data_IF_251077946349
#
_entry.id   IF_251077946349
#
_cell.length_a   1.000
_cell.length_b   1.000
_cell.length_c   1.000
_cell.angle_alpha   90.00
_cell.angle_beta   90.00
_cell.angle_gamma   90.00
#
_symmetry.space_group_name_H-M   'P 1'
#
loop_
_entity.id
_entity.type
_entity.pdbx_description
1 polymer ?
#
# COMPACT_ATOMS: atom_id res chain seq x y z
N UNK A 1 -26.70 5.88 -16.40
CA UNK A 1 -26.00 6.91 -15.29
C UNK A 1 -26.96 6.34 -14.07
N UNK A 2 -26.43 5.34 -12.60
CA UNK A 2 -27.52 4.82 -11.50
C UNK A 2 -27.40 5.75 -10.47
N UNK A 3 -28.67 5.72 -10.14
CA UNK A 3 -29.10 6.39 -8.97
C UNK A 3 -27.96 6.47 -7.85
N UNK A 4 -27.61 5.03 -7.68
CA UNK A 4 -26.65 4.63 -6.27
C UNK A 4 -25.47 5.57 -6.63
N UNK A 5 -24.12 6.32 -7.60
CA UNK A 5 -23.30 6.80 -7.35
C UNK A 5 -23.48 8.62 -6.38
N UNK A 6 -24.64 8.82 -6.73
CA UNK A 6 -24.95 10.07 -5.99
C UNK A 6 -25.79 10.05 -4.58
N UNK A 7 -26.07 9.09 -4.14
CA UNK A 7 -26.34 8.60 -3.05
C UNK A 7 -25.15 8.66 -1.63
N UNK A 8 -24.42 7.61 -2.45
CA UNK A 8 -22.73 7.38 -1.71
C UNK A 8 -22.19 8.74 -1.21
N UNK A 9 -22.28 9.67 -2.20
CA UNK A 9 -21.33 10.57 -2.52
C UNK A 9 -22.18 11.87 -0.93
N UNK A 10 -23.28 11.74 -1.20
CA UNK A 10 -23.81 12.21 -0.47
C UNK A 10 -23.69 11.95 0.74
N UNK A 11 -23.90 11.14 1.54
CA UNK A 11 -23.74 10.01 2.85
C UNK A 11 -22.00 10.22 3.49
N UNK A 12 -21.07 10.08 2.41
CA UNK A 12 -19.99 10.59 2.68
C UNK A 12 -19.27 12.03 2.92
N UNK A 13 -20.01 12.63 2.05
CA UNK A 13 -19.63 14.54 3.01
C UNK A 13 -20.72 15.03 4.37
N UNK A 14 -21.57 13.81 4.43
CA UNK A 14 -22.53 13.98 5.97
C UNK A 14 -21.54 13.51 6.81
N UNK A 15 -21.04 12.13 6.73
CA UNK A 15 -20.07 11.93 7.92
C UNK A 15 -19.11 12.52 8.94
N UNK A 16 -18.28 13.34 7.42
CA UNK A 16 -17.22 14.24 7.79
C UNK A 16 -17.47 15.44 8.95
N UNK A 17 -18.98 15.81 9.03
CA UNK A 17 -19.02 17.13 10.07
C UNK A 17 -19.25 16.49 11.31
N UNK A 18 -20.22 15.45 11.17
CA UNK A 18 -20.51 14.94 13.04
C UNK A 18 -19.22 14.74 13.59
N UNK A 19 -18.56 15.44 13.93
CA UNK A 19 -17.29 14.55 14.99
C UNK A 19 -16.85 15.72 15.55
N UNK A 20 -16.95 16.91 15.37
CA UNK A 20 -16.24 17.98 16.26
C UNK A 20 -17.52 18.81 17.13
N UNK A 21 -17.99 17.44 18.20
CA UNK A 21 -18.16 18.78 19.59
C UNK A 21 -17.05 17.82 20.80
N UNK A 22 -16.39 18.74 20.84
CA UNK A 22 -15.23 18.59 21.61
C UNK A 22 -15.07 19.80 22.55
N UNK A 23 -15.46 20.17 23.89
CA UNK A 23 -15.16 21.38 24.59
C UNK A 23 -13.92 22.08 24.46
N UNK A 24 -13.62 23.50 23.79
CA UNK A 24 -12.88 24.80 23.89
C UNK A 24 -11.40 24.35 23.75
N UNK A 25 -10.71 23.51 23.81
CA UNK A 25 -9.42 23.72 23.14
C UNK A 25 -9.10 23.81 21.61
N UNK A 26 -7.71 24.58 21.66
CA UNK A 26 -7.83 25.18 19.98
C UNK A 26 -7.59 23.92 18.67
N UNK A 27 -8.77 23.71 18.05
CA UNK A 27 -8.48 22.76 16.67
C UNK A 27 -8.06 23.57 15.87
N UNK A 28 -6.49 23.14 15.05
CA UNK A 28 -6.46 23.72 14.13
C UNK A 28 -6.77 22.70 12.95
N UNK A 29 -7.95 23.06 11.83
CA UNK A 29 -7.95 22.19 10.73
C UNK A 29 -7.43 22.68 9.25
N UNK A 30 -7.07 21.14 9.07
CA UNK A 30 -5.73 21.57 8.14
C UNK A 30 -7.08 20.80 6.38
N UNK A 31 -6.95 21.46 5.45
CA UNK A 31 -7.66 20.82 4.27
C UNK A 31 -6.83 20.98 3.07
N UNK A 32 -6.79 20.12 2.17
CA UNK A 32 -6.19 19.97 0.97
C UNK A 32 -6.95 19.23 -0.62
N UNK A 33 -6.81 19.53 -1.14
CA UNK A 33 -7.40 18.89 -2.59
C UNK A 33 -6.40 19.38 -3.70
N UNK A 34 -6.52 18.27 -4.51
CA UNK A 34 -6.11 18.05 -5.57
C UNK A 34 -6.68 17.05 -6.66
N UNK A 35 -6.40 17.44 -8.21
CA UNK A 35 -6.84 17.24 -9.02
C UNK A 35 -5.67 16.41 -10.12
N UNK A 36 -5.12 15.38 -9.78
CA UNK A 36 -4.39 14.73 -10.88
C UNK A 36 -4.86 14.37 -11.83
N UNK A 37 -4.70 14.64 -13.22
CA UNK A 37 -5.38 14.48 -14.80
C UNK A 37 -4.25 14.12 -15.66
N UNK A 38 -4.71 12.85 -16.32
CA UNK A 38 -3.14 12.01 -16.92
C UNK A 38 -3.68 11.46 -18.08
N UNK A 39 -2.64 11.09 -19.00
CA UNK A 39 -2.94 10.00 -19.91
C UNK A 39 -1.72 9.02 -19.54
N UNK A 40 -1.95 7.57 -20.43
CA UNK A 40 -1.15 6.47 -20.29
C UNK A 40 -1.12 5.77 -21.20
N UNK A 41 -0.16 5.45 -21.83
CA UNK A 41 0.22 4.28 -23.26
C UNK A 41 0.22 2.62 -22.43
N UNK A 42 -0.07 2.07 -22.63
CA UNK A 42 0.51 0.53 -22.10
C UNK A 42 0.78 -0.18 -23.38
N UNK A 43 1.29 -0.71 -23.17
CA UNK A 43 1.66 -1.89 -24.84
C UNK A 43 1.33 -3.30 -24.34
N UNK A 44 1.13 -3.65 -23.25
CA UNK A 44 0.51 -5.09 -22.77
C UNK A 44 -0.37 -5.13 -21.54
N UNK A 45 -1.24 -4.31 -21.40
CA UNK A 45 -2.75 -4.04 -19.97
C UNK A 45 -2.63 -5.88 -19.57
N UNK A 46 -3.09 -6.76 -20.38
CA UNK A 46 -3.27 -7.94 -19.69
C UNK A 46 -1.50 -8.74 -19.78
N UNK A 47 -0.89 -8.51 -19.93
CA UNK A 47 0.09 -9.07 -19.55
C UNK A 47 0.15 -10.43 -20.42
N UNK A 48 -0.58 -10.02 -21.62
CA UNK A 48 -0.23 -11.39 -22.37
C UNK A 48 1.28 -11.67 -23.32
N UNK A 49 1.68 -13.19 -23.33
CA UNK A 49 2.40 -13.48 -23.70
C UNK A 49 2.07 -13.85 -25.78
N UNK A 50 1.06 -14.02 -26.20
CA UNK A 50 1.08 -14.32 -27.76
C UNK A 50 1.02 -12.82 -28.60
N UNK A 51 -0.51 -12.28 -27.72
CA UNK A 51 -1.00 -11.25 -28.18
C UNK A 51 -0.90 -10.29 -27.70
N UNK A 52 0.21 -9.06 -28.08
CA UNK A 52 0.11 -7.74 -27.08
C UNK A 52 -0.64 -6.86 -27.61
N UNK A 53 -1.66 -5.99 -27.25
CA UNK A 53 -2.24 -5.02 -28.05
C UNK A 53 -1.98 -3.81 -27.03
N UNK A 54 -1.94 -2.62 -27.59
CA UNK A 54 -1.84 -1.75 -26.85
C UNK A 54 -2.56 -0.84 -26.29
N UNK A 55 -3.14 0.03 -25.66
CA UNK A 55 -4.13 0.62 -25.30
C UNK A 55 -3.69 1.96 -24.45
N UNK A 56 -4.67 3.14 -24.56
CA UNK A 56 -4.54 4.53 -24.00
C UNK A 56 -5.93 4.07 -23.07
N UNK A 57 -5.34 4.88 -21.45
CA UNK A 57 -5.94 5.39 -20.46
C UNK A 57 -6.06 7.13 -20.38
N UNK A 58 -6.93 7.16 -20.15
CA UNK A 58 -7.67 8.55 -19.55
C UNK A 58 -7.39 8.63 -17.80
N UNK A 59 -6.82 9.15 -16.95
CA UNK A 59 -6.77 8.98 -15.63
C UNK A 59 -7.43 10.59 -15.26
N UNK A 60 -8.15 10.72 -14.23
CA UNK A 60 -8.47 11.65 -13.33
C UNK A 60 -9.05 10.78 -12.03
N UNK A 61 -7.81 11.96 -10.86
CA UNK A 61 -7.85 11.19 -9.51
C UNK A 61 -7.74 12.31 -8.67
N UNK A 62 -9.13 12.81 -8.47
CA UNK A 62 -9.59 13.82 -7.49
C UNK A 62 -9.41 13.21 -6.45
N UNK A 63 -8.82 13.96 -5.46
CA UNK A 63 -8.42 13.73 -3.62
C UNK A 63 -9.05 15.18 -2.98
N UNK A 64 -9.37 14.62 -1.88
CA UNK A 64 -9.37 15.53 -0.67
C UNK A 64 -8.60 15.21 0.53
N UNK A 65 -7.91 16.00 1.35
CA UNK A 65 -7.60 15.28 2.57
C UNK A 65 -8.20 16.59 3.79
N UNK A 66 -8.26 16.18 5.03
CA UNK A 66 -9.01 16.71 5.84
C UNK A 66 -8.16 16.20 7.32
N UNK A 67 -7.60 17.36 7.81
CA UNK A 67 -7.23 16.52 9.36
C UNK A 67 -8.01 17.65 10.50
N UNK A 68 -8.31 16.84 11.90
CA UNK A 68 -8.45 18.02 12.88
C UNK A 68 -7.37 17.94 13.76
N UNK A 69 -7.14 18.68 14.42
CA UNK A 69 -6.05 18.59 15.75
C UNK A 69 -6.01 19.53 16.84
N UNK A 70 -6.60 18.89 17.79
CA UNK A 70 -6.71 19.02 19.20
C UNK A 70 -5.64 18.70 20.27
N UNK A 71 -5.14 19.44 20.69
CA UNK A 71 -4.36 18.95 22.08
C UNK A 71 -3.01 17.62 21.65
N UNK A 72 -3.54 16.67 22.09
CA UNK A 72 -2.80 15.32 21.69
C UNK A 72 -3.47 14.17 20.78
N UNK A 73 -4.30 15.00 19.90
CA UNK A 73 -5.59 14.36 19.21
C UNK A 73 -5.30 14.51 17.90
N UNK A 74 -5.13 13.92 16.89
CA UNK A 74 -5.79 13.63 15.24
C UNK A 74 -6.60 12.87 15.00
N UNK A 75 -7.33 13.60 14.41
CA UNK A 75 -8.47 13.05 13.20
C UNK A 75 -8.25 13.51 12.20
N UNK A 76 -7.93 12.56 10.61
CA UNK A 76 -7.67 12.64 9.68
C UNK A 76 -8.59 11.65 8.93
N UNK A 77 -8.73 12.00 7.78
CA UNK A 77 -9.90 11.24 6.79
C UNK A 77 -8.98 11.74 5.13
N UNK A 78 -9.20 11.18 4.11
CA UNK A 78 -8.22 11.68 2.69
C UNK A 78 -8.88 10.05 1.94
N UNK A 79 -10.07 11.11 1.20
CA UNK A 79 -10.61 10.64 -0.09
C UNK A 79 -10.09 10.68 -1.30
N UNK A 80 -10.42 10.16 -2.09
CA UNK A 80 -10.20 9.78 -3.44
C UNK A 80 -10.76 8.99 -4.51
N UNK A 81 -11.11 9.65 -5.73
CA UNK A 81 -11.67 8.71 -7.02
C UNK A 81 -11.02 8.71 -8.17
N UNK A 82 -10.21 7.22 -8.56
CA UNK A 82 -9.77 6.81 -9.39
C UNK A 82 -10.82 6.80 -10.82
N UNK A 83 -10.62 7.96 -11.41
CA UNK A 83 -11.45 7.83 -12.84
C UNK A 83 -10.84 7.36 -13.92
N UNK A 84 -11.14 6.50 -14.62
CA UNK A 84 -10.23 5.61 -15.77
C UNK A 84 -11.08 5.51 -17.33
N UNK A 85 -10.17 5.72 -18.14
CA UNK A 85 -11.52 5.59 -19.42
C UNK A 85 -10.36 4.94 -20.36
N UNK A 86 -11.08 3.98 -20.83
CA UNK A 86 -9.82 3.20 -21.89
C UNK A 86 -10.30 3.53 -23.81
N UNK A 87 -9.08 3.05 -24.40
CA UNK A 87 -9.79 3.06 -25.55
C UNK A 87 -9.92 2.13 -26.14
N UNK A 88 -9.70 0.92 -25.62
CA UNK A 88 -10.38 -0.26 -25.90
C UNK A 88 -10.97 -1.14 -24.69
N UNK A 89 -12.42 -0.76 -24.75
CA UNK A 89 -13.18 -1.48 -23.19
C UNK A 89 -12.72 -2.98 -23.04
N UNK A 90 -12.42 -3.84 -24.79
CA UNK A 90 -12.62 -5.46 -24.22
C UNK A 90 -11.02 -5.73 -23.75
N UNK A 91 -10.09 -5.12 -23.62
CA UNK A 91 -8.76 -4.71 -23.02
C UNK A 91 -8.29 -4.26 -21.67
N UNK A 92 -9.30 -3.28 -21.68
CA UNK A 92 -9.35 -2.87 -20.02
C UNK A 92 -10.70 -1.75 -19.95
N UNK A 93 -11.54 -2.63 -18.46
CA UNK A 93 -12.84 -1.30 -18.82
C UNK A 93 -13.23 -0.02 -17.86
N UNK A 94 -13.31 0.62 -18.33
CA UNK A 94 -13.60 1.99 -17.81
C UNK A 94 -14.16 1.70 -16.20
N UNK A 95 -13.34 2.56 -15.06
CA UNK A 95 -13.25 2.41 -13.99
C UNK A 95 -13.44 3.42 -13.12
N UNK A 96 -14.17 3.26 -12.13
CA UNK A 96 -14.62 4.20 -10.94
C UNK A 96 -14.45 3.48 -10.01
N UNK A 97 -13.16 3.72 -9.12
CA UNK A 97 -12.49 2.95 -8.13
C UNK A 97 -12.18 4.26 -6.83
N UNK A 98 -13.30 3.97 -5.86
CA UNK A 98 -12.77 4.84 -4.55
C UNK A 98 -11.88 4.49 -3.79
N UNK A 99 -11.03 5.26 -3.06
CA UNK A 99 -10.33 5.09 -1.89
C UNK A 99 -9.98 6.11 -0.88
N UNK A 100 -11.36 5.54 0.40
CA UNK A 100 -11.27 5.74 1.66
C UNK A 100 -10.29 5.84 2.57
N UNK A 101 -9.57 6.66 3.40
CA UNK A 101 -8.64 6.30 4.75
C UNK A 101 -9.71 7.24 5.53
N UNK A 102 -9.72 7.23 7.08
CA UNK A 102 -10.17 7.94 7.85
C UNK A 102 -9.78 6.99 9.30
N UNK A 103 -8.58 8.11 10.11
CA UNK A 103 -7.73 7.38 10.63
C UNK A 103 -8.01 8.70 12.29
N UNK A 104 -7.77 8.06 13.24
CA UNK A 104 -7.99 8.82 14.72
C UNK A 104 -6.25 8.45 15.44
N UNK A 105 -6.10 9.03 16.15
CA UNK A 105 -4.47 8.95 16.59
C UNK A 105 -4.33 9.27 18.53
N UNK A 106 -3.66 9.15 19.10
CA UNK A 106 -4.01 10.28 20.64
C UNK A 106 -2.43 9.80 20.51
N UNK A 107 -1.80 10.96 21.27
CA UNK A 107 -0.63 10.63 22.20
C UNK A 107 -0.33 11.25 23.50
N UNK A 108 0.02 10.78 24.38
CA UNK A 108 0.13 10.76 25.69
C UNK A 108 1.63 11.18 25.88
N UNK A 109 1.89 11.19 27.36
CA UNK A 109 3.46 10.75 27.61
C UNK A 109 4.13 9.82 27.34
N UNK A 110 3.03 8.57 27.69
CA UNK A 110 4.26 7.37 27.53
C UNK A 110 3.37 6.33 26.68
N UNK A 111 2.35 7.12 26.05
CA UNK A 111 1.19 5.75 25.21
C UNK A 111 0.87 6.88 23.93
N UNK A 112 1.06 5.63 23.04
CA UNK A 112 0.28 5.92 21.76
C UNK A 112 -0.69 4.99 21.58
N UNK A 113 -2.14 5.86 20.88
CA UNK A 113 -3.22 5.14 20.06
C UNK A 113 -3.32 5.16 19.01
N UNK A 114 -3.50 4.62 18.34
CA UNK A 114 -4.46 4.73 16.89
C UNK A 114 -5.47 3.67 16.07
N UNK A 115 -6.44 4.19 15.95
CA UNK A 115 -7.31 3.57 15.23
C UNK A 115 -7.59 4.24 13.60
N UNK A 116 -7.28 3.19 12.24
CA UNK A 116 -7.85 3.62 11.11
C UNK A 116 -8.45 2.43 10.44
N UNK A 117 -9.76 3.12 9.79
CA UNK A 117 -10.33 2.40 8.99
C UNK A 117 -9.83 2.91 7.57
N UNK A 118 -9.74 2.05 6.61
CA UNK A 118 -9.63 2.17 5.28
C UNK A 118 -10.82 1.01 4.13
N UNK A 119 -10.69 1.99 2.93
CA UNK A 119 -11.84 1.24 1.87
C UNK A 119 -10.66 1.62 0.66
N UNK A 120 -10.44 0.47 -0.53
CA UNK A 120 -10.30 0.35 -1.00
C UNK A 120 -10.92 0.08 -2.27
N UNK A 121 -11.11 0.49 -3.43
CA UNK A 121 -11.11 -0.26 -4.71
C UNK A 121 -10.13 -0.19 -5.79
N UNK A 122 -9.69 -1.54 -6.44
CA UNK A 122 -8.80 -1.30 -7.59
C UNK A 122 -8.70 -2.32 -8.52
N UNK A 123 -8.26 -2.27 -9.84
CA UNK A 123 -8.04 -3.32 -10.73
C UNK A 123 -7.46 -4.16 -9.84
N UNK A 124 -7.35 -5.42 -10.61
CA UNK A 124 -6.44 -7.05 -10.41
C UNK A 124 -5.42 -6.75 -11.01
N UNK A 125 -5.28 -6.30 -12.28
CA UNK A 125 -4.39 -5.64 -13.05
C UNK A 125 -3.23 -4.99 -11.99
N UNK A 126 -3.11 -4.17 -11.07
CA UNK A 126 -2.50 -3.45 -10.55
C UNK A 126 -2.46 -4.69 -8.88
N UNK A 127 -3.33 -4.37 -8.44
CA UNK A 127 -3.21 -5.35 -7.20
C UNK A 127 -2.68 -6.80 -7.40
N UNK A 128 -2.93 -7.73 -8.14
CA UNK A 128 -2.63 -8.91 -8.28
C UNK A 128 -1.28 -9.24 -9.31
N UNK A 129 -1.14 -7.81 -9.53
CA UNK A 129 0.52 -7.92 -10.16
C UNK A 129 1.64 -7.97 -9.28
N UNK A 130 1.19 -7.11 -8.50
CA UNK A 130 1.67 -6.61 -7.00
C UNK A 130 1.91 -7.84 -6.25
N UNK A 131 0.81 -8.53 -5.87
CA UNK A 131 0.76 -9.53 -5.09
C UNK A 131 0.90 -10.82 -5.12
N UNK A 132 0.44 -11.43 -6.44
CA UNK A 132 0.64 -12.77 -6.90
C UNK A 132 1.05 -13.10 -8.14
N UNK A 133 1.43 -11.77 -8.68
CA UNK A 133 2.47 -12.02 -10.13
C UNK A 133 1.24 -12.44 -11.12
N UNK A 134 0.16 -12.68 -10.88
CA UNK A 134 -1.08 -12.74 -11.50
C UNK A 134 -2.09 -12.08 -12.09
N UNK A 135 -2.45 -11.85 -13.92
CA UNK A 135 -2.79 -10.97 -14.26
C UNK A 135 -3.88 -11.41 -15.36
N UNK A 136 -4.84 -12.31 -14.91
CA UNK A 136 -5.42 -13.11 -16.10
C UNK A 136 -6.38 -12.07 -16.40
N UNK A 137 -7.32 -11.68 -15.61
CA UNK A 137 -8.61 -10.73 -16.38
C UNK A 137 -8.33 -9.01 -15.54
N UNK A 138 -9.23 -7.92 -16.32
CA UNK A 138 -9.28 -7.12 -15.31
C UNK A 138 -10.44 -6.63 -14.74
N UNK A 139 -10.66 -7.59 -13.48
CA UNK A 139 -11.54 -7.64 -12.42
C UNK A 139 -11.29 -6.55 -11.33
N UNK A 140 -12.21 -6.33 -10.78
CA UNK A 140 -12.09 -5.44 -9.14
C UNK A 140 -11.87 -6.04 -8.33
N UNK A 141 -10.81 -5.49 -7.57
CA UNK A 141 -10.55 -5.89 -5.97
C UNK A 141 -10.87 -4.62 -5.11
N UNK A 142 -11.97 -5.15 -4.57
CA UNK A 142 -12.26 -4.40 -2.84
C UNK A 142 -11.87 -4.73 -1.80
N UNK A 143 -11.25 -3.63 -0.98
CA UNK A 143 -10.30 -4.10 0.60
C UNK A 143 -11.17 -3.32 1.31
N UNK A 144 -11.41 -3.87 2.35
CA UNK A 144 -11.92 -3.18 3.61
C UNK A 144 -11.09 -3.76 4.98
N UNK A 145 -10.44 -2.61 5.37
CA UNK A 145 -10.05 -2.84 6.69
C UNK A 145 -10.31 -1.88 8.12
N UNK A 146 -10.37 -2.82 9.61
CA UNK A 146 -9.88 -1.87 10.45
C UNK A 146 -8.66 -2.17 11.05
N UNK A 147 -8.17 -1.17 11.38
CA UNK A 147 -6.82 -1.45 12.36
C UNK A 147 -6.63 -0.34 13.65
N UNK A 148 -6.21 -1.20 14.69
CA UNK A 148 -5.73 -0.09 16.05
C UNK A 148 -4.93 -0.70 16.79
N UNK A 149 -3.68 0.37 16.54
CA UNK A 149 -2.32 0.00 17.69
C UNK A 149 -2.35 1.17 18.70
N UNK A 150 -1.65 0.06 19.75
CA UNK A 150 -1.13 0.69 20.89
C UNK A 150 0.06 0.51 20.89
N UNK A 151 0.82 1.38 21.53
CA UNK A 151 2.21 1.55 21.76
C UNK A 151 2.64 1.93 23.18
N UNK A 152 3.49 1.50 24.21
CA UNK A 152 3.83 2.64 25.51
C UNK A 152 5.17 2.42 25.83
N UNK A 153 5.70 3.35 26.40
CA UNK A 153 6.97 3.45 26.94
C UNK A 153 6.94 3.01 28.31
N UNK A 154 7.34 1.71 28.55
CA UNK A 154 6.87 0.75 29.86
C UNK A 154 8.13 1.02 30.90
N UNK A 155 9.45 1.62 29.62
CA UNK A 155 10.69 2.30 30.50
C UNK A 155 11.05 2.99 29.89
N UNK A 156 12.32 4.34 30.18
CA UNK A 156 12.81 5.17 29.38
C UNK A 156 13.69 3.88 28.00
N UNK A 157 14.03 3.03 27.81
CA UNK A 157 14.58 1.82 27.49
C UNK A 157 13.63 0.91 26.71
N UNK A 158 12.48 1.00 27.24
CA UNK A 158 11.92 -0.11 27.08
C UNK A 158 10.26 0.09 26.04
N UNK A 159 10.18 -0.30 25.19
CA UNK A 159 8.45 0.29 24.33
C UNK A 159 8.34 -1.08 23.88
N UNK A 160 6.90 -1.36 24.16
CA UNK A 160 5.92 -2.31 23.84
C UNK A 160 4.53 -1.71 23.34
N UNK A 161 4.82 -2.24 21.81
CA UNK A 161 3.61 -2.22 21.25
C UNK A 161 2.52 -3.83 21.03
N UNK A 162 1.26 -3.36 20.46
CA UNK A 162 -0.08 -3.95 20.22
C UNK A 162 -0.49 -3.81 18.60
N UNK A 163 -0.84 -4.33 18.13
CA UNK A 163 -1.46 -3.93 17.07
C UNK A 163 -2.72 -5.41 16.54
N UNK A 164 -3.68 -5.41 16.32
CA UNK A 164 -4.62 -5.66 15.42
C UNK A 164 -5.49 -4.90 14.53
N UNK A 165 -5.68 -6.51 13.92
CA UNK A 165 -6.61 -5.90 12.10
C UNK A 165 -7.54 -6.68 12.17
N UNK A 166 -8.57 -5.99 11.57
CA UNK A 166 -9.56 -7.28 10.86
C UNK A 166 -9.43 -6.52 8.77
N UNK A 167 -8.99 -7.59 8.53
CA UNK A 167 -9.15 -6.92 6.43
C UNK A 167 -10.09 -8.07 5.79
N UNK A 168 -10.70 -7.39 5.24
CA UNK A 168 -11.52 -8.43 4.07
C UNK A 168 -11.52 -7.86 2.44
N UNK A 169 -10.85 -8.79 1.57
CA UNK A 169 -10.77 -8.36 0.09
C UNK A 169 -11.96 -9.37 -0.67
N UNK A 170 -13.07 -8.77 -1.42
CA UNK A 170 -13.50 -9.47 -2.72
C UNK A 170 -13.10 -9.00 -3.57
N UNK A 171 -13.66 -9.90 -4.37
CA UNK A 171 -13.45 -9.47 -5.91
C UNK A 171 -14.65 -9.42 -6.83
N UNK A 172 -14.65 -8.98 -7.78
CA UNK A 172 -15.60 -8.70 -8.77
C UNK A 172 -15.10 -9.24 -10.35
N UNK A 173 -15.49 -10.74 -10.58
CA UNK A 173 -15.57 -10.69 -12.05
C UNK A 173 -13.84 -11.64 -12.08
N UNK A 174 -13.42 -12.68 -12.64
CA UNK A 174 -12.27 -13.12 -12.55
C UNK A 174 -11.93 -14.28 -11.51
N UNK A 175 -11.19 -15.29 -11.77
CA UNK A 175 -11.10 -16.52 -10.59
C UNK A 175 -10.55 -16.43 -9.80
N UNK A 176 -10.63 -15.08 -9.07
CA UNK A 176 -10.17 -14.79 -8.12
C UNK A 176 -10.99 -15.20 -6.38
N UNK A 177 -10.73 -15.63 -5.37
CA UNK A 177 -10.94 -16.02 -4.45
C UNK A 177 -11.18 -14.92 -3.82
N UNK A 178 -12.40 -14.25 -2.62
CA UNK A 178 -12.08 -13.10 -1.49
C UNK A 178 -11.95 -13.94 -0.49
N UNK A 179 -11.28 -13.23 0.56
CA UNK A 179 -11.00 -13.39 1.85
C UNK A 179 -11.23 -12.60 3.14
N UNK A 180 -11.14 -13.14 4.21
CA UNK A 180 -10.70 -12.65 5.41
C UNK A 180 -9.74 -12.86 6.05
N UNK A 181 -8.98 -11.56 6.86
CA UNK A 181 -8.18 -11.95 7.75
C UNK A 181 -7.95 -10.63 9.11
N UNK A 182 -8.12 -11.65 10.10
CA UNK A 182 -7.70 -10.83 11.63
C UNK A 182 -6.10 -11.50 11.98
N UNK A 183 -5.97 -10.29 12.30
CA UNK A 183 -4.44 -10.53 12.42
C UNK A 183 -3.89 -9.50 13.70
N UNK A 184 -3.03 -10.22 14.69
CA UNK A 184 -3.03 -9.56 16.00
C UNK A 184 -0.86 -9.01 15.89
N UNK A 185 -0.47 -8.34 16.39
CA UNK A 185 1.10 -8.13 16.47
C UNK A 185 1.25 -7.68 17.40
N UNK A 186 2.33 -8.19 18.25
CA UNK A 186 3.20 -7.72 19.53
C UNK A 186 4.49 -7.72 19.04
N UNK A 187 5.09 -6.62 19.51
CA UNK A 187 6.73 -6.11 19.83
C UNK A 187 6.88 -5.47 20.68
N UNK A 188 8.19 -6.28 21.16
CA UNK A 188 8.91 -5.42 22.22
C UNK A 188 10.34 -5.08 21.72
N UNK A 189 10.51 -3.80 22.08
CA UNK A 189 11.76 -3.06 21.42
C UNK A 189 12.50 -2.05 22.64
N UNK A 190 13.72 -2.98 22.99
CA UNK A 190 14.49 -2.50 23.87
C UNK A 190 15.37 -1.34 23.11
N UNK A 191 15.97 -0.28 23.79
CA UNK A 191 16.64 0.95 23.37
C UNK A 191 18.18 0.46 23.81
N UNK A 192 19.01 -0.41 23.74
CA UNK A 192 20.35 -0.79 24.23
C UNK A 192 21.37 0.36 23.90
N UNK A 193 21.48 1.34 22.78
CA UNK A 193 22.22 2.24 22.89
C UNK A 193 21.42 3.38 21.95
N UNK A 194 21.56 4.83 21.47
CA UNK A 194 21.08 5.19 20.81
C UNK A 194 20.61 5.57 19.38
N UNK A 195 21.73 4.25 18.96
CA UNK A 195 21.73 3.74 18.02
C UNK A 195 21.36 2.46 17.38
N UNK A 196 21.24 1.35 18.58
CA UNK A 196 21.02 0.15 18.40
C UNK A 196 19.74 -0.42 19.30
N UNK A 197 18.58 -0.48 18.43
CA UNK A 197 17.55 -0.90 19.25
C UNK A 197 16.81 -2.34 18.76
N UNK A 198 17.77 -3.23 19.58
CA UNK A 198 16.69 -5.04 19.21
C UNK A 198 15.44 -5.15 19.60
N UNK A 199 14.76 -5.71 18.83
CA UNK A 199 13.38 -6.41 19.31
C UNK A 199 12.82 -7.63 19.48
N UNK A 200 11.73 -8.33 19.68
CA UNK A 200 11.37 -9.32 19.10
C UNK A 200 9.21 -8.89 18.96
N UNK A 201 9.38 -9.60 17.68
CA UNK A 201 8.00 -9.64 17.47
C UNK A 201 7.27 -10.63 17.18
N UNK A 202 5.72 -10.90 17.95
CA UNK A 202 5.06 -12.11 17.55
C UNK A 202 3.72 -11.43 17.20
N UNK A 203 3.50 -12.25 15.85
CA UNK A 203 2.41 -12.03 14.80
C UNK A 203 1.80 -13.84 14.89
N UNK A 204 0.28 -13.35 15.15
CA UNK A 204 -0.90 -14.15 14.45
C UNK A 204 -1.74 -14.08 13.75
N UNK A 205 -2.13 -14.43 12.80
CA UNK A 205 -3.02 -14.74 11.51
C UNK A 205 -4.13 -15.56 11.19
N UNK A 206 -5.13 -15.18 11.67
CA UNK A 206 -6.25 -15.81 11.07
C UNK A 206 -6.66 -15.59 9.53
N UNK A 207 -6.69 -16.79 8.30
CA UNK A 207 -6.93 -16.82 7.27
C UNK A 207 -8.23 -17.58 7.15
N UNK A 208 -9.55 -16.87 6.26
CA UNK A 208 -10.32 -17.75 6.14
C UNK A 208 -11.18 -17.24 4.60
N UNK A 209 -10.66 -18.03 3.94
CA UNK A 209 -11.30 -17.78 2.57
C UNK A 209 -12.23 -18.13 2.03
N UNK A 210 -13.04 -17.18 1.27
CA UNK A 210 -14.76 -17.84 1.10
C UNK A 210 -14.45 -18.68 -0.48
N UNK A 211 -15.57 -19.49 -0.51
CA UNK A 211 -15.84 -20.84 -0.92
C UNK A 211 -16.17 -22.16 -0.62
N UNK A 212 -17.03 -23.01 -0.84
CA UNK A 212 -17.24 -24.49 0.40
C UNK A 212 -16.06 -25.02 -0.41
N UNK A 213 -15.78 -25.66 1.00
CA UNK A 213 -14.32 -26.60 1.04
C UNK A 213 -13.23 -26.13 0.99
N UNK A 214 -12.88 -24.88 1.58
CA UNK A 214 -12.02 -23.96 1.54
C UNK A 214 -11.66 -24.46 3.20
N UNK A 215 -10.39 -24.64 3.31
CA UNK A 215 -10.02 -24.33 4.99
C UNK A 215 -9.53 -23.06 5.51
N UNK A 216 -9.98 -22.78 7.04
CA UNK A 216 -9.67 -21.68 7.55
C UNK A 216 -7.88 -21.89 7.86
N UNK A 217 -6.80 -21.27 7.95
CA UNK A 217 -5.41 -21.21 7.79
C UNK A 217 -5.75 -20.48 8.99
N UNK A 218 -4.12 -20.91 10.45
CA UNK A 218 -4.10 -19.94 10.97
C UNK A 218 -2.10 -19.61 10.87
N UNK A 219 -1.58 -18.88 11.08
CA UNK A 219 -0.22 -18.38 10.57
C UNK A 219 0.33 -17.86 11.93
N UNK A 220 1.10 -18.37 12.66
CA UNK A 220 2.08 -17.44 13.77
C UNK A 220 3.49 -17.28 13.46
N UNK A 221 3.70 -16.08 13.69
CA UNK A 221 5.52 -15.31 13.09
C UNK A 221 6.17 -15.20 14.45
N UNK A 222 7.54 -15.24 14.54
CA UNK A 222 8.23 -15.21 15.33
C UNK A 222 9.43 -14.41 15.25
N UNK A 223 9.94 -13.52 15.29
CA UNK A 223 10.75 -12.94 14.65
C UNK A 223 11.67 -11.72 15.74
N UNK A 224 12.98 -11.90 15.74
CA UNK A 224 14.20 -10.97 16.67
C UNK A 224 14.70 -10.10 15.37
N UNK A 225 15.30 -9.27 15.59
CA UNK A 225 15.97 -7.83 14.67
C UNK A 225 16.17 -7.38 15.76
N UNK A 226 16.74 -5.84 14.57
CA UNK A 226 17.33 -4.94 15.37
C UNK A 226 17.09 -3.60 14.06
N UNK A 227 16.85 -2.52 15.09
CA UNK A 227 17.15 -1.38 14.30
C UNK A 227 18.34 -0.42 14.49
N UNK A 228 19.18 0.10 13.10
CA UNK A 228 19.93 0.40 13.59
C UNK A 228 20.68 1.99 12.87
N UNK A 229 20.81 2.93 13.53
CA UNK A 229 20.88 4.49 13.05
C UNK A 229 22.39 4.47 12.85
N UNK A 230 23.34 3.94 11.67
CA UNK A 230 24.71 3.67 11.00
C UNK A 230 24.54 5.24 11.20
N UNK A 231 24.07 6.17 11.34
CA UNK A 231 24.21 7.85 11.05
C UNK A 231 23.26 7.96 10.85
N UNK A 232 23.07 9.93 11.04
CA UNK A 232 21.78 10.72 10.62
C UNK A 232 21.72 10.15 9.76
N UNK A 233 22.34 9.92 8.37
CA UNK A 233 21.88 9.95 7.23
C UNK A 233 21.27 8.32 6.86
N UNK A 234 21.72 7.59 7.52
CA UNK A 234 21.12 6.22 7.06
C UNK A 234 21.33 5.22 8.54
N UNK A 235 19.80 4.92 7.95
CA UNK A 235 19.11 3.97 9.23
C UNK A 235 18.77 2.33 8.46
N UNK A 236 19.32 1.31 9.35
CA UNK A 236 18.98 0.03 8.67
C UNK A 236 18.07 -0.76 9.99
N UNK A 237 17.26 -1.47 9.27
CA UNK A 237 16.31 -2.66 10.19
C UNK A 237 16.35 -4.12 9.04
N UNK A 238 16.96 -4.71 10.05
CA UNK A 238 16.81 -6.23 9.70
C UNK A 238 16.30 -7.10 10.90
N UNK A 239 15.76 -7.74 10.68
CA UNK A 239 15.00 -9.32 11.10
C UNK A 239 14.72 -10.72 10.56
N UNK A 240 14.85 -11.35 11.21
CA UNK A 240 14.72 -12.99 10.95
C UNK A 240 14.17 -13.71 11.79
N UNK A 241 13.00 -14.89 11.38
CA UNK A 241 12.74 -15.11 12.29
C UNK A 241 11.71 -16.67 11.25
N UNK A 242 10.83 -17.90 12.29
CA UNK A 242 10.07 -18.44 11.68
C UNK A 242 8.98 -17.89 11.64
N UNK A 243 8.44 -18.94 10.40
CA UNK A 243 6.44 -18.80 10.35
C UNK A 243 5.99 -20.10 10.80
N UNK A 244 5.04 -20.27 11.42
CA UNK A 244 4.37 -21.78 11.35
C UNK A 244 2.93 -21.36 10.94
N UNK A 245 2.41 -22.78 9.89
CA UNK A 245 1.47 -22.56 9.23
C UNK A 245 0.62 -23.43 9.78
N UNK A 246 -0.71 -23.54 10.27
CA UNK A 246 -1.77 -24.83 10.55
C UNK A 246 -1.45 -25.78 8.90
N UNK A 247 -1.77 -24.93 7.97
CA UNK A 247 -2.03 -26.05 6.99
C UNK A 247 -0.83 -26.47 5.87
N UNK A 248 0.53 -25.97 6.63
CA UNK A 248 1.97 -26.25 5.40
C UNK A 248 3.17 -26.58 6.16
N UNK A 249 2.95 -26.18 7.90
CA UNK A 249 3.95 -26.57 8.91
C UNK A 249 5.33 -24.91 8.89
N UNK A 250 6.21 -25.34 8.98
CA UNK A 250 7.02 -24.40 9.33
C UNK A 250 7.83 -23.51 7.92
N UNK A 251 8.14 -22.52 8.26
CA UNK A 251 8.45 -21.50 6.32
C UNK A 251 9.88 -20.74 7.71
N UNK A 252 10.87 -20.24 6.85
CA UNK A 252 11.32 -18.77 7.40
C UNK A 252 11.15 -17.49 6.75
N UNK A 253 11.14 -16.31 7.92
CA UNK A 253 10.65 -15.29 7.50
C UNK A 253 11.85 -14.53 7.58
N UNK A 254 12.26 -13.17 6.87
CA UNK A 254 13.14 -12.54 7.00
C UNK A 254 12.79 -10.95 6.44
N UNK A 255 13.03 -9.63 7.29
CA UNK A 255 12.89 -8.56 6.98
C UNK A 255 14.44 -7.78 6.69
N UNK A 256 14.85 -7.24 5.26
CA UNK A 256 15.87 -6.03 6.00
C UNK A 256 15.23 -4.39 4.94
N UNK A 257 15.60 -4.01 5.55
CA UNK A 257 14.91 -2.17 5.10
C UNK A 257 16.14 -1.58 5.65
N UNK A 258 16.47 -0.42 4.23
CA UNK A 258 17.37 0.73 4.81
C UNK A 258 16.92 1.77 4.14
N UNK A 259 17.16 2.64 4.55
CA UNK A 259 16.87 4.41 4.03
C UNK A 259 17.99 5.17 4.35
N UNK A 260 18.95 5.64 3.31
CA UNK A 260 19.96 6.39 3.26
C UNK A 260 18.99 8.02 2.20
N UNK A 261 19.09 9.16 3.67
CA UNK A 261 18.88 10.59 3.22
C UNK A 261 19.79 11.32 3.36
N UNK A 262 20.40 11.56 1.82
CA UNK A 262 21.28 12.69 1.11
C UNK A 262 21.15 14.18 1.30
N UNK A 263 21.61 15.18 1.01
CA UNK A 263 21.15 16.46 1.14
C UNK A 263 20.05 16.79 -0.19
N UNK A 264 20.22 15.66 -1.43
CA UNK A 264 19.36 16.23 -3.07
C UNK A 264 19.05 14.47 -2.80
N UNK A 265 19.40 13.70 -2.32
CA UNK A 265 18.93 12.33 -2.85
C UNK A 265 18.31 12.01 -1.71
N UNK A 266 17.64 10.65 -1.81
CA UNK A 266 17.39 9.48 -1.51
C UNK A 266 17.30 8.14 -1.66
N UNK A 267 17.33 7.21 -1.30
CA UNK A 267 17.74 5.67 -1.47
C UNK A 267 17.05 5.15 -0.39
N UNK A 268 16.38 4.32 -0.89
CA UNK A 268 15.66 3.00 0.08
C UNK A 268 15.24 1.92 -0.25
N UNK A 269 15.33 0.67 0.24
CA UNK A 269 15.45 -0.52 -0.60
C UNK A 269 14.86 -1.41 0.98
N UNK A 270 14.04 -2.75 0.39
CA UNK A 270 13.69 -3.78 1.47
C UNK A 270 14.25 -5.11 0.53
N UNK A 271 14.61 -6.53 1.16
CA UNK A 271 14.56 -6.94 1.18
C UNK A 271 13.72 -8.03 2.12
N UNK A 272 12.72 -9.04 1.27
CA UNK A 272 11.35 -9.30 2.42
C UNK A 272 11.22 -11.16 1.58
N UNK A 273 11.71 -11.90 2.93
CA UNK A 273 10.69 -13.54 2.54
C UNK A 273 9.68 -13.04 3.46
N UNK A 274 7.92 -13.63 3.07
CA UNK A 274 7.14 -13.70 3.51
C UNK A 274 6.26 -14.75 2.96
N UNK A 275 4.86 -15.11 4.59
CA UNK A 275 3.95 -15.68 3.96
C UNK A 275 2.80 -15.18 4.39
N UNK A 276 1.77 -14.24 3.16
CA UNK A 276 0.46 -13.80 3.53
C UNK A 276 -0.11 -14.62 2.23
N UNK A 277 -0.97 -14.32 2.80
CA UNK A 277 -2.85 -14.36 1.95
C UNK A 277 -3.06 -14.28 1.16
N UNK A 278 -3.45 -15.14 -0.33
CA UNK A 278 -3.86 -14.42 -1.63
C UNK A 278 -4.67 -14.68 -2.07
N UNK A 279 -4.99 -13.99 -2.87
CA UNK A 279 -6.11 -14.41 -3.77
C UNK A 279 -6.84 -15.72 -4.65
N UNK A 280 -5.84 -16.65 -4.53
CA UNK A 280 -5.76 -18.08 -4.78
C UNK A 280 -6.31 -18.73 -3.47
N UNK A 281 -6.64 -18.10 -2.51
CA UNK A 281 -7.21 -18.39 -1.61
C UNK A 281 -6.45 -19.56 -0.48
N UNK A 282 -5.20 -19.61 -0.36
CA UNK A 282 -4.07 -20.33 0.65
C UNK A 282 -3.05 -18.74 1.10
N UNK A 283 -2.33 -19.15 1.66
CA UNK A 283 -0.96 -18.62 2.16
C UNK A 283 -0.24 -19.02 0.85
N UNK A 284 0.82 -17.70 1.25
CA UNK A 284 1.90 -17.96 -0.67
C UNK A 284 3.19 -17.56 0.46
N UNK A 285 4.17 -18.05 0.16
CA UNK A 285 5.44 -17.53 0.47
C UNK A 285 6.28 -16.83 -0.84
N UNK A 286 6.87 -15.76 -0.50
CA UNK A 286 6.96 -14.43 -1.29
C UNK A 286 8.28 -14.07 -1.08
N UNK A 287 9.30 -14.12 -2.03
CA UNK A 287 10.50 -13.24 -1.86
C UNK A 287 10.32 -12.14 -2.54
N UNK A 288 10.67 -10.68 -2.17
CA UNK A 288 10.16 -9.58 -2.64
C UNK A 288 12.04 -8.53 -2.38
N UNK A 289 12.13 -8.31 -3.42
CA UNK A 289 13.28 -7.00 -3.40
C UNK A 289 12.34 -5.63 -4.07
N UNK A 290 12.56 -4.52 -3.03
CA UNK A 290 12.28 -3.45 -3.53
C UNK A 290 13.00 -2.22 -3.34
N UNK A 291 13.86 -1.66 -4.60
CA UNK A 291 14.62 -0.11 -4.48
C UNK A 291 13.88 0.52 -5.07
N UNK A 292 14.04 1.96 -4.06
CA UNK A 292 13.70 3.38 -4.48
C UNK A 292 14.85 4.72 -4.78
N UNK A 293 14.71 5.47 -5.51
CA UNK A 293 15.95 6.56 -5.57
C UNK A 293 15.08 7.29 -5.88
N UNK A 294 15.42 8.80 -5.59
CA UNK A 294 14.83 9.81 -5.74
C UNK A 294 16.46 10.92 -5.69
N UNK A 295 16.28 11.79 -6.73
CA UNK A 295 17.22 13.14 -6.68
C UNK A 295 16.54 14.15 -7.41
N UNK A 296 16.67 15.44 -6.27
CA UNK A 296 16.30 16.28 -6.53
C UNK A 296 17.33 17.06 -7.25
N UNK A 297 16.61 17.66 -8.54
CA UNK A 297 17.76 18.21 -9.80
C UNK A 297 17.41 19.85 -9.13
N UNK A 298 16.21 20.29 -8.78
CA UNK A 298 16.43 21.68 -8.33
C UNK A 298 15.35 21.47 -7.24
N UNK A 299 15.33 23.10 -6.55
CA UNK A 299 13.98 22.97 -5.63
C UNK A 299 12.38 22.80 -6.55
N UNK A 300 12.56 22.86 -7.48
CA UNK A 300 11.31 22.44 -8.61
C UNK A 300 10.82 21.40 -9.43
N UNK A 301 11.93 20.34 -9.25
CA UNK A 301 12.40 19.21 -10.53
C UNK A 301 13.15 18.20 -9.45
N UNK A 302 12.16 17.11 -10.12
CA UNK A 302 12.63 15.69 -9.15
C UNK A 302 12.74 14.47 -10.41
N UNK A 303 13.83 13.97 -10.49
CA UNK A 303 13.82 12.46 -10.79
C UNK A 303 13.99 11.64 -9.80
N UNK A 304 13.23 10.31 -10.01
CA UNK A 304 13.35 9.35 -9.66
C UNK A 304 13.29 7.70 -10.02
N UNK A 305 13.51 6.81 -9.36
CA UNK A 305 13.01 5.41 -10.03
C UNK A 305 13.12 4.58 -9.25
N UNK A 306 12.13 3.84 -9.18
CA UNK A 306 12.17 2.59 -8.32
C UNK A 306 12.34 0.89 -9.54
N UNK A 307 12.63 0.18 -8.54
CA UNK A 307 12.48 -1.17 -9.07
C UNK A 307 12.27 -2.47 -7.99
N UNK A 308 10.97 -3.24 -8.59
CA UNK A 308 10.63 -4.01 -7.70
C UNK A 308 10.73 -5.56 -8.22
N UNK A 309 11.24 -6.26 -7.81
CA UNK A 309 10.78 -7.56 -8.06
C UNK A 309 10.54 -8.62 -6.97
N UNK A 310 9.43 -9.64 -7.32
CA UNK A 310 8.90 -10.41 -6.64
C UNK A 310 8.79 -12.23 -7.37
N UNK A 311 8.89 -12.89 -6.13
CA UNK A 311 9.18 -14.55 -6.72
C UNK A 311 8.48 -15.15 -5.72
N UNK A 312 7.08 -15.64 -6.30
CA UNK A 312 5.78 -16.58 -4.92
C UNK A 312 6.73 -17.54 -5.74
N UNK A 313 6.78 -18.56 -4.39
CA UNK A 313 6.87 -20.10 -4.67
C UNK A 313 5.82 -20.43 -4.04
N UNK A 314 4.92 -20.87 -4.75
CA UNK A 314 3.70 -21.47 -4.50
C UNK A 314 3.49 -22.35 -5.77
N UNK A 315 2.53 -23.33 -5.61
CA UNK A 315 1.73 -24.70 -6.67
C UNK A 315 2.19 -23.92 -8.31
N UNK A 316 2.22 -22.82 -8.53
CA UNK A 316 2.68 -21.60 -9.63
C UNK A 316 3.88 -20.77 -9.30
N UNK A 317 4.78 -21.52 -9.52
CA UNK A 317 6.13 -20.14 -9.48
C UNK A 317 5.67 -19.08 -10.52
N UNK A 318 5.75 -17.92 -10.16
CA UNK A 318 5.95 -16.66 -10.75
C UNK A 318 6.57 -15.93 -10.21
N UNK A 319 7.49 -15.35 -11.15
CA UNK A 319 8.57 -14.20 -10.75
C UNK A 319 7.95 -12.92 -11.82
N UNK A 320 7.95 -12.18 -11.20
CA UNK A 320 7.32 -10.02 -11.76
C UNK A 320 8.60 -9.51 -11.78
N UNK A 321 9.00 -8.37 -12.16
CA UNK A 321 9.53 -7.48 -12.64
C UNK A 321 8.90 -6.48 -12.84
N UNK A 322 9.56 -5.15 -12.48
CA UNK A 322 9.11 -4.31 -12.45
C UNK A 322 9.93 -2.68 -12.39
N UNK A 323 10.23 -1.89 -13.57
CA UNK A 323 11.09 -0.59 -13.15
C UNK A 323 10.50 0.42 -13.41
N UNK A 324 10.46 1.54 -12.94
CA UNK A 324 9.83 2.93 -13.22
C UNK A 324 10.93 3.77 -12.63
N UNK A 325 10.88 4.74 -14.31
CA UNK A 325 11.40 5.78 -13.80
C UNK A 325 10.47 6.75 -13.89
N UNK A 326 10.77 8.54 -13.33
CA UNK A 326 9.72 9.96 -13.50
C UNK A 326 10.56 11.08 -13.77
N UNK A 327 10.43 11.69 -13.86
CA UNK A 327 10.27 13.28 -13.67
C UNK A 327 9.43 13.67 -13.10
N UNK A 328 9.08 14.94 -12.49
CA UNK A 328 8.16 15.28 -11.78
C UNK A 328 8.41 17.20 -11.80
N UNK A 329 8.06 17.96 -12.02
CA UNK A 329 8.51 19.32 -12.18
C UNK A 329 7.40 20.27 -11.67
N UNK A 330 7.25 20.95 -10.41
CA UNK A 330 6.14 22.17 -10.65
C UNK A 330 6.59 23.37 -11.65
N UNK A 331 5.37 23.28 -12.09
CA UNK A 331 5.29 24.24 -13.46
C UNK A 331 4.93 25.50 -12.87
N UNK A 332 4.18 26.04 -11.73
CA UNK A 332 3.68 27.37 -10.92
C UNK A 332 3.49 26.60 -9.64
N UNK A 333 2.98 27.31 -8.76
CA UNK A 333 2.57 27.01 -7.24
C UNK A 333 1.29 26.05 -7.03
N UNK A 334 0.54 26.12 -8.59
CA UNK A 334 -0.50 25.27 -7.76
C UNK A 334 -0.54 24.02 -9.07
N UNK A 335 0.52 23.50 -9.88
CA UNK A 335 0.65 23.08 -11.25
C UNK A 335 1.82 22.23 -11.46
N UNK A 336 1.50 20.76 -10.52
CA UNK A 336 2.85 20.06 -11.17
C UNK A 336 3.05 18.86 -12.25
N UNK A 337 3.93 18.54 -13.19
CA UNK A 337 3.68 17.88 -14.30
C UNK A 337 4.69 16.78 -14.09
N UNK A 338 4.33 15.61 -14.39
CA UNK A 338 4.36 14.10 -13.75
C UNK A 338 4.87 13.63 -15.07
N UNK A 339 6.02 13.00 -15.55
CA UNK A 339 6.52 11.74 -16.81
C UNK A 339 6.46 10.65 -16.05
N UNK A 340 6.09 9.58 -16.63
CA UNK A 340 6.18 8.01 -16.17
C UNK A 340 7.09 7.44 -17.23
N UNK A 341 7.82 6.37 -16.94
CA UNK A 341 7.84 5.36 -17.87
C UNK A 341 8.16 4.41 -17.02
N UNK A 342 8.01 2.77 -17.42
CA UNK A 342 7.33 1.83 -16.63
C UNK A 342 7.63 0.60 -17.73
N UNK A 343 8.52 -0.23 -17.30
CA UNK A 343 8.59 -1.72 -17.94
C UNK A 343 8.27 -3.01 -17.00
N UNK A 344 7.27 -4.11 -17.47
CA UNK A 344 7.13 -4.78 -16.19
C UNK A 344 7.00 -6.18 -16.92
N UNK A 345 7.98 -7.07 -16.53
CA UNK A 345 8.02 -8.57 -16.83
C UNK A 345 7.26 -9.42 -16.01
N UNK A 346 6.44 -10.32 -16.42
CA UNK A 346 6.00 -11.32 -15.91
C UNK A 346 6.65 -13.16 -16.21
N UNK A 347 7.22 -13.64 -15.56
CA UNK A 347 7.67 -15.71 -16.02
C UNK A 347 6.95 -16.36 -14.84
N UNK A 348 5.74 -17.27 -15.44
CA UNK A 348 5.41 -18.16 -14.63
C UNK A 348 6.27 -19.46 -15.37
N UNK A 349 5.26 -20.81 -14.57
CA UNK A 349 5.70 -22.28 -15.23
C UNK A 349 5.77 -21.65 -16.64
N UNK A 350 4.67 -21.41 -17.57
CA UNK A 350 4.04 -21.78 -18.58
C UNK A 350 3.65 -20.43 -19.42
N UNK A 351 4.15 -19.01 -18.89
CA UNK A 351 3.61 -18.09 -19.67
C UNK A 351 5.05 -17.07 -19.29
N UNK A 352 5.80 -15.92 -20.02
CA UNK A 352 6.38 -15.06 -20.48
C UNK A 352 5.64 -13.95 -21.00
N UNK A 353 5.12 -12.62 -20.26
CA UNK A 353 4.86 -11.95 -20.77
C UNK A 353 5.84 -10.67 -20.45
N UNK A 354 5.95 -9.49 -20.99
CA UNK A 354 6.30 -8.38 -21.14
C UNK A 354 5.46 -6.87 -21.52
N UNK A 355 5.37 -6.17 -21.08
CA UNK A 355 4.77 -4.53 -21.14
C UNK A 355 5.24 -3.40 -20.74
N UNK A 356 5.30 -2.41 -21.18
CA UNK A 356 5.61 -0.62 -21.01
C UNK A 356 5.00 -0.10 -20.82
N UNK A 357 4.95 0.61 -19.84
CA UNK A 357 3.55 2.07 -19.97
C UNK A 357 4.57 3.39 -19.75
N UNK A 358 3.76 4.25 -20.67
CA UNK A 358 4.16 5.28 -20.70
C UNK A 358 3.38 6.62 -20.40
N UNK A 359 3.27 7.87 -19.47
CA UNK A 359 2.13 8.48 -18.76
C UNK A 359 2.64 9.58 -18.97
N UNK A 360 1.91 10.59 -18.62
CA UNK A 360 1.94 12.09 -18.57
C UNK A 360 0.65 12.53 -17.63
N UNK A 361 1.20 12.91 -16.10
CA UNK A 361 0.32 13.64 -15.20
C UNK A 361 0.68 15.18 -15.08
N UNK A 362 -0.84 15.79 -15.62
CA UNK A 362 -0.92 17.03 -14.45
C UNK A 362 -1.62 17.21 -13.11
N UNK A 363 -0.94 17.64 -12.52
CA UNK A 363 -1.75 17.80 -11.05
C UNK A 363 -1.96 19.18 -10.65
N UNK A 364 -3.39 19.62 -10.64
CA UNK A 364 -3.62 20.53 -9.90
C UNK A 364 -3.77 21.30 -8.47
N UNK A 365 -3.27 21.69 -7.50
CA UNK A 365 -3.53 21.44 -6.14
C UNK A 365 -4.26 22.80 -5.91
N UNK A 366 -5.40 22.36 -5.36
CA UNK A 366 -5.88 23.68 -4.80
C UNK A 366 -5.42 24.00 -3.55
N UNK A 367 -5.46 25.46 -3.94
CA UNK A 367 -5.16 26.41 -2.79
C UNK A 367 -5.79 26.08 -0.81
N UNK A 368 -5.19 26.15 -0.20
CA UNK A 368 -5.68 26.50 1.65
C UNK A 368 -6.65 26.88 1.45
N UNK A 369 -7.87 26.84 1.96
CA UNK A 369 -9.65 27.88 1.91
C UNK A 369 -9.75 27.66 3.55
#
# INVERSE_FOLDING_TARGET
MSQLSYSAIKSLFVFSVMVISSPAEALVVLQQAAIPMGVEHDTNPRMSSTEKQSIWRYIATPRYSISAVADRSRWYSDVSLRLERSSDKRLSVDREDPNVVVGWERDSERDRFSLIGKYNKASTRFTEFDETGLVVNDASSSTRSVAANWSRSLTERLNFSLGGQYLTTSYSGGNFTGYSTKSLNSTLVYDWTERVRPFIQVGLTDFNPDGQGRRNTKSQNYLVGAHVDINPKLNVSASAGVNHLSSAGNGRIANTNFNYLGERYSLRGSLERSVSASSIGNFQESDRLSLGYNYDLSDKSRLGADFSWRKNNSLNDSESKQLSGFYSRDLTEFWQMRLLLQTRNLKSTNRSANGNVAGITFTYNIPEF
#
